data_IF_200978041956
#
_entry.id   IF_200978041956
#
_cell.length_a   1.000
_cell.length_b   1.000
_cell.length_c   1.000
_cell.angle_alpha   90.00
_cell.angle_beta   90.00
_cell.angle_gamma   90.00
#
_symmetry.space_group_name_H-M   'P 1'
#
loop_
_entity.id
_entity.type
_entity.pdbx_description
1 polymer ?
#
# COMPACT_ATOMS: atom_id res chain seq x y z
N UNK A 1 13.73 -0.35 -7.19
CA UNK A 1 13.51 0.66 -9.19
C UNK A 1 12.61 0.34 -9.95
N UNK A 2 12.41 -0.61 -10.57
CA UNK A 2 11.32 -0.55 -11.52
C UNK A 2 9.72 -0.09 -10.87
N UNK A 3 9.40 -0.67 -9.59
CA UNK A 3 8.01 -0.49 -8.86
C UNK A 3 8.32 1.07 -8.21
N UNK A 4 9.18 1.63 -8.25
CA UNK A 4 8.68 3.15 -8.33
C UNK A 4 8.82 3.56 -9.60
N UNK A 5 9.32 3.36 -10.91
CA UNK A 5 9.15 3.66 -11.95
C UNK A 5 7.74 3.59 -12.27
N UNK A 6 6.82 2.35 -11.51
CA UNK A 6 5.91 2.37 -12.27
C UNK A 6 4.22 3.12 -11.87
N UNK A 7 5.36 3.54 -10.22
CA UNK A 7 4.61 4.43 -9.49
C UNK A 7 4.47 5.83 -10.32
N UNK A 8 5.13 6.35 -10.74
CA UNK A 8 5.66 7.72 -11.65
C UNK A 8 4.68 7.60 -12.83
N UNK A 9 5.07 6.35 -13.47
CA UNK A 9 3.89 6.22 -14.64
C UNK A 9 2.10 6.56 -14.13
N UNK A 10 2.20 5.51 -13.07
CA UNK A 10 0.74 5.83 -12.71
C UNK A 10 0.06 6.77 -12.08
N UNK A 11 0.95 7.60 -11.32
CA UNK A 11 1.04 8.94 -10.91
C UNK A 11 0.86 10.04 -12.53
N UNK A 12 1.49 9.68 -13.62
CA UNK A 12 1.46 10.17 -14.32
C UNK A 12 0.36 10.66 -14.88
N UNK A 13 -0.31 9.36 -15.78
CA UNK A 13 -1.45 8.97 -16.14
C UNK A 13 -2.73 9.12 -15.36
N UNK A 14 -2.59 9.73 -14.29
CA UNK A 14 -4.13 9.66 -13.25
C UNK A 14 -3.73 11.27 -13.53
N UNK A 15 -2.77 12.26 -13.43
CA UNK A 15 -2.96 13.75 -13.71
C UNK A 15 -3.14 14.11 -15.04
N UNK A 16 -3.22 13.66 -16.35
CA UNK A 16 -3.71 13.75 -17.62
C UNK A 16 -5.05 13.25 -17.79
N UNK A 17 -5.98 13.00 -16.60
CA UNK A 17 -7.18 12.36 -17.14
C UNK A 17 -8.06 13.82 -16.09
N UNK A 18 -7.38 14.54 -15.50
CA UNK A 18 -8.23 15.51 -14.53
C UNK A 18 -8.52 15.11 -13.11
N UNK A 19 -8.49 15.94 -12.64
CA UNK A 19 -8.63 16.00 -10.69
C UNK A 19 -9.96 15.96 -10.30
N UNK A 20 -10.09 14.36 -9.40
CA UNK A 20 -11.24 13.95 -9.41
C UNK A 20 -10.43 13.68 -7.94
N UNK A 21 -12.02 13.44 -6.87
CA UNK A 21 -11.32 13.08 -5.58
C UNK A 21 -10.54 12.16 -5.26
N UNK A 22 -11.61 11.18 -6.58
CA UNK A 22 -10.51 9.84 -6.52
C UNK A 22 -9.15 9.69 -6.68
N UNK A 23 -8.33 10.59 -7.92
CA UNK A 23 -7.26 10.77 -7.94
C UNK A 23 -6.85 11.65 -6.83
N UNK A 24 -7.22 12.45 -6.24
CA UNK A 24 -6.32 12.80 -4.88
C UNK A 24 -6.07 11.87 -3.86
N UNK A 25 -6.78 10.87 -3.48
CA UNK A 25 -7.26 10.27 -2.95
C UNK A 25 -5.96 8.93 -3.36
N UNK A 26 -5.70 8.20 -4.57
CA UNK A 26 -4.87 7.35 -5.10
C UNK A 26 -3.46 8.22 -5.21
N UNK A 27 -3.36 9.91 -5.39
CA UNK A 27 -2.03 10.12 -5.58
C UNK A 27 -1.66 10.53 -4.48
N UNK A 28 -2.07 10.41 -3.05
CA UNK A 28 -1.94 11.14 -1.82
C UNK A 28 -1.00 9.43 -0.95
N UNK A 29 -2.18 8.53 -1.99
CA UNK A 29 -1.87 6.83 -1.53
C UNK A 29 -0.11 6.47 -1.20
N UNK A 30 -0.01 7.30 -2.50
CA UNK A 30 1.58 6.85 -3.07
C UNK A 30 2.59 6.72 -1.73
N UNK A 31 2.56 8.20 -0.89
CA UNK A 31 3.51 8.67 0.16
C UNK A 31 3.36 7.48 1.35
N UNK A 32 2.20 6.50 1.76
CA UNK A 32 2.41 5.60 2.75
C UNK A 32 2.98 4.65 1.79
N UNK A 33 2.84 4.16 0.48
CA UNK A 33 3.23 3.03 0.36
C UNK A 33 4.78 3.56 -0.41
N UNK A 34 5.62 4.10 -0.37
CA UNK A 34 6.93 4.49 -0.63
C UNK A 34 7.77 4.56 0.71
N UNK A 35 6.79 4.98 1.79
CA UNK A 35 7.80 5.38 3.17
C UNK A 35 7.48 4.14 3.49
N UNK A 36 6.04 2.99 3.80
CA UNK A 36 6.37 1.44 4.14
C UNK A 36 7.21 0.59 3.00
N UNK A 37 8.00 1.07 2.34
CA UNK A 37 8.80 0.10 1.51
C UNK A 37 10.41 1.12 1.45
N UNK A 38 10.54 2.07 1.75
CA UNK A 38 11.87 2.83 2.96
C UNK A 38 11.61 1.77 4.07
N UNK A 39 11.13 1.81 4.82
CA UNK A 39 11.38 1.11 6.10
C UNK A 39 11.48 -0.14 6.14
N UNK A 40 10.88 -1.07 5.39
CA UNK A 40 11.03 -2.10 5.31
C UNK A 40 12.84 -2.11 4.71
N UNK A 41 12.97 -1.70 3.75
CA UNK A 41 14.54 -1.70 3.29
C UNK A 41 15.23 -0.72 4.60
N UNK A 42 15.08 -0.38 4.99
CA UNK A 42 15.91 0.45 6.60
C UNK A 42 16.07 -0.63 7.45
N UNK A 43 14.90 -1.59 7.87
CA UNK A 43 14.98 -2.69 8.78
C UNK A 43 15.65 -3.75 7.94
N UNK A 44 15.45 -4.01 7.04
CA UNK A 44 16.72 -5.15 6.06
C UNK A 44 17.75 -4.42 6.44
N UNK A 45 18.50 -3.49 6.04
CA UNK A 45 19.48 -3.20 6.37
C UNK A 45 20.54 -2.98 7.41
N UNK A 46 19.13 -2.98 8.72
CA UNK A 46 19.20 -3.33 10.15
C UNK A 46 19.69 -4.82 10.69
N UNK A 47 19.91 -5.54 9.31
CA UNK A 47 19.44 -6.79 10.13
C UNK A 47 18.46 -7.30 10.87
N UNK A 48 17.37 -6.92 10.42
CA UNK A 48 15.77 -7.19 10.76
C UNK A 48 15.51 -7.96 9.41
N UNK A 49 15.07 -8.79 9.46
CA UNK A 49 14.10 -9.43 8.40
C UNK A 49 12.80 -8.40 7.89
N UNK A 50 12.55 -7.61 6.96
CA UNK A 50 11.12 -7.08 6.82
C UNK A 50 10.67 -7.34 5.77
N UNK A 51 9.75 -7.54 5.52
CA UNK A 51 8.62 -6.84 4.07
C UNK A 51 7.73 -5.45 4.26
N UNK A 52 7.49 -5.10 3.00
CA UNK A 52 6.00 -4.06 3.37
C UNK A 52 5.04 -4.48 2.41
N UNK A 53 3.59 -4.30 2.99
CA UNK A 53 2.30 -5.00 2.44
C UNK A 53 1.58 -3.44 2.20
N UNK A 54 0.95 -3.72 0.94
CA UNK A 54 -0.19 -2.80 0.35
C UNK A 54 -1.62 -2.81 1.30
N UNK A 55 -1.66 -1.45 2.10
CA UNK A 55 -2.96 -2.20 2.95
C UNK A 55 -4.54 -2.52 2.06
N UNK A 56 -4.11 -1.84 0.22
CA UNK A 56 -5.03 -1.71 -0.44
C UNK A 56 -5.40 -3.58 -1.04
N UNK A 57 -4.13 -4.18 -1.03
CA UNK A 57 -4.25 -5.85 -0.90
C UNK A 57 -5.50 -5.89 -0.15
N UNK A 58 -5.76 -6.03 0.87
CA UNK A 58 -6.29 -6.23 1.70
C UNK A 58 -7.16 -5.59 2.77
N UNK A 59 -7.53 -4.27 3.35
CA UNK A 59 -8.33 -3.84 3.33
C UNK A 59 -9.58 -3.58 2.65
N UNK A 60 -10.69 -3.86 2.78
CA UNK A 60 -11.53 -3.32 2.21
C UNK A 60 -12.68 -2.52 3.11
N UNK A 61 -13.19 -1.69 2.60
CA UNK A 61 -13.71 -0.41 3.26
C UNK A 61 -14.75 0.49 2.20
N UNK A 62 -15.88 0.84 3.05
CA UNK A 62 -16.47 1.73 1.54
C UNK A 62 -16.13 3.02 1.27
N UNK A 63 -16.42 3.22 0.11
CA UNK A 63 -16.06 5.04 -0.45
C UNK A 63 -16.57 5.88 0.26
N UNK A 64 -16.19 6.11 1.28
CA UNK A 64 -16.77 7.84 2.14
C UNK A 64 -15.22 8.29 2.49
N UNK A 65 -15.76 9.63 3.15
CA UNK A 65 -15.02 10.75 3.36
C UNK A 65 -13.82 10.05 4.45
N UNK A 66 -14.76 9.50 5.62
CA UNK A 66 -14.20 8.51 6.76
C UNK A 66 -14.54 6.65 6.68
N UNK A 67 -13.65 5.84 5.74
CA UNK A 67 -14.43 5.03 5.68
C UNK A 67 -13.88 3.65 6.73
N UNK A 68 -15.06 3.05 6.72
CA UNK A 68 -14.99 2.14 7.74
C UNK A 68 -14.32 0.59 7.20
N UNK A 69 -13.64 -0.20 7.82
CA UNK A 69 -12.86 -0.96 7.47
C UNK A 69 -14.11 -2.16 7.53
N UNK A 70 -14.10 -3.28 6.76
CA UNK A 70 -14.91 -4.21 6.68
C UNK A 70 -13.98 -5.25 7.04
N UNK A 71 -13.95 -5.62 8.64
CA UNK A 71 -13.57 -6.75 9.73
C UNK A 71 -13.18 -8.45 9.03
N UNK A 72 -14.68 -8.26 8.60
CA UNK A 72 -15.28 -9.89 8.13
C UNK A 72 -14.46 -10.03 6.84
N UNK A 73 -14.41 -8.99 5.85
CA UNK A 73 -14.07 -9.15 4.93
C UNK A 73 -12.16 -9.28 4.76
N UNK A 74 -11.56 -8.23 5.60
CA UNK A 74 -10.29 -7.45 5.68
C UNK A 74 -9.21 -9.01 6.22
N UNK A 75 -9.98 -9.10 7.45
CA UNK A 75 -9.01 -10.06 8.12
C UNK A 75 -8.95 -11.69 7.67
N UNK A 76 -9.87 -12.46 6.85
CA UNK A 76 -9.09 -12.95 5.81
C UNK A 76 -7.84 -12.83 4.75
N UNK A 77 -7.80 -12.16 4.32
CA UNK A 77 -6.88 -11.78 3.27
C UNK A 77 -5.55 -10.92 4.01
N UNK A 78 -5.86 -10.75 5.14
CA UNK A 78 -5.08 -10.28 5.79
C UNK A 78 -3.84 -11.62 6.45
N UNK A 79 -4.66 -12.47 6.46
CA UNK A 79 -4.10 -13.59 6.67
C UNK A 79 -3.38 -14.43 5.71
N UNK A 80 -4.09 -14.62 4.80
CA UNK A 80 -3.44 -15.04 3.43
C UNK A 80 -1.95 -14.04 3.17
N UNK A 81 -1.83 -12.92 3.29
CA UNK A 81 -0.33 -12.16 2.72
C UNK A 81 0.31 -12.55 4.27
N UNK A 82 -0.03 -12.36 5.33
CA UNK A 82 0.70 -13.01 6.57
C UNK A 82 1.31 -14.48 6.55
N UNK A 83 1.15 -15.01 5.66
CA UNK A 83 0.99 -16.39 5.46
C UNK A 83 2.03 -16.42 4.33
N UNK A 84 2.46 -15.48 3.63
CA UNK A 84 3.07 -15.69 3.00
C UNK A 84 4.74 -14.84 2.84
N UNK A 85 4.51 -14.42 4.18
CA UNK A 85 5.55 -13.54 4.78
C UNK A 85 6.38 -14.31 6.13
N UNK A 86 6.70 -15.48 6.49
CA UNK A 86 6.47 -15.75 7.62
C UNK A 86 7.78 -15.37 8.19
N UNK A 87 8.00 -15.17 9.28
CA UNK A 87 9.55 -14.39 10.83
C UNK A 87 9.71 -13.03 9.80
N UNK A 88 8.76 -12.30 9.48
CA UNK A 88 9.34 -11.12 8.77
C UNK A 88 8.66 -10.19 9.39
N UNK A 89 8.85 -8.86 9.61
CA UNK A 89 8.54 -7.23 10.06
C UNK A 89 7.46 -7.53 8.79
N UNK A 90 5.88 -6.41 9.35
CA UNK A 90 5.06 -6.37 8.15
C UNK A 90 4.68 -4.49 8.46
#
# INVERSE_FOLDING_TARGET
IAAFIHDLERLAGLLDGGVSEAVYAEVVGHGEVWSARLMAAVLNQLGMEAAWLDARAFLRAERAAQPQVDEGLSYPLLQQLMAQHPNKRL
#
